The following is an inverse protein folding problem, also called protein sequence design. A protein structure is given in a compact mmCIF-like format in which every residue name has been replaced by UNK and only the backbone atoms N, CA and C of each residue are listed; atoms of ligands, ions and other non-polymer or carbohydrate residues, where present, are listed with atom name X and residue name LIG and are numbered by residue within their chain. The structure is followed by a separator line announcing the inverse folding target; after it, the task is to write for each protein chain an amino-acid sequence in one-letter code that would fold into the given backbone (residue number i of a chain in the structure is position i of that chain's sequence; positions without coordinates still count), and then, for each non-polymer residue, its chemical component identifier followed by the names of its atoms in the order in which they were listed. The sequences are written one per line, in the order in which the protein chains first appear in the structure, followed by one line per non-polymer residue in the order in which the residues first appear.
data_IF_811211291726
#
_entry.id   IF_811211291726
#
_cell.length_a   1.000
_cell.length_b   1.000
_cell.length_c   1.000
_cell.angle_alpha   90.00
_cell.angle_beta   90.00
_cell.angle_gamma   90.00
#
_symmetry.space_group_name_H-M   'P 1'
#
loop_
_entity.id
_entity.type
_entity.pdbx_description
1 polymer ?
#
# COMPACT_ATOMS: atom_id res chain seq x y z
N UNK A 1 -6.99 2.67 12.45
CA UNK A 1 -5.88 2.77 12.24
C UNK A 1 -5.52 4.25 12.08
N UNK A 2 -6.40 5.03 11.58
CA UNK A 2 -5.96 7.01 11.21
C UNK A 2 -6.39 7.38 12.93
N UNK A 3 -7.26 6.95 13.44
CA UNK A 3 -7.90 7.47 14.15
C UNK A 3 -6.88 7.78 15.63
N UNK A 4 -6.04 6.78 15.69
CA UNK A 4 -4.29 6.94 16.70
C UNK A 4 -3.65 8.21 16.72
N UNK A 5 -3.65 8.31 14.86
CA UNK A 5 -2.70 9.64 14.77
C UNK A 5 -3.27 10.79 14.55
N UNK A 6 -4.45 10.62 14.95
CA UNK A 6 -5.47 12.27 14.79
C UNK A 6 -5.32 12.56 16.48
N UNK A 7 -5.64 11.40 17.19
CA UNK A 7 -5.79 11.67 18.77
C UNK A 7 -4.13 12.16 19.56
N UNK A 8 -3.34 11.42 18.57
CA UNK A 8 -2.03 12.04 18.71
C UNK A 8 -1.69 13.52 18.26
N UNK A 9 -2.20 13.98 17.17
CA UNK A 9 -2.28 15.13 16.73
C UNK A 9 -0.66 14.39 15.76
N UNK A 10 -0.30 13.70 15.35
CA UNK A 10 1.12 13.21 14.99
C UNK A 10 1.02 12.92 13.36
N UNK A 11 1.73 13.57 12.16
CA UNK A 11 1.73 13.18 10.85
C UNK A 11 1.82 11.81 10.56
N UNK A 12 0.63 11.39 9.77
CA UNK A 12 0.39 9.99 8.63
C UNK A 12 1.61 10.15 7.83
N UNK A 13 2.57 9.08 7.90
CA UNK A 13 4.05 8.86 6.80
C UNK A 13 2.81 7.76 5.86
N UNK A 14 2.64 8.23 4.48
CA UNK A 14 2.43 7.00 3.16
C UNK A 14 3.27 6.69 2.72
N UNK A 15 3.07 4.98 2.73
CA UNK A 15 4.17 4.12 1.74
C UNK A 15 3.39 3.88 0.85
N UNK A 16 3.81 3.58 -0.44
CA UNK A 16 3.39 2.92 -1.48
C UNK A 16 3.87 1.56 -1.94
N UNK A 17 3.33 0.54 -1.85
CA UNK A 17 3.76 -0.57 -2.64
C UNK A 17 3.69 -1.12 -3.35
N UNK A 18 4.12 -1.46 -4.47
CA UNK A 18 3.64 -2.30 -5.91
C UNK A 18 4.78 -3.37 -6.08
N UNK A 19 4.27 -4.15 -5.99
CA UNK A 19 5.01 -6.16 -7.09
C UNK A 19 4.77 -5.76 -8.38
N UNK A 20 6.11 -5.97 -8.70
CA UNK A 20 5.93 -6.21 -10.57
C UNK A 20 7.09 -7.30 -10.86
N UNK A 21 7.10 -7.72 -11.86
CA UNK A 21 7.62 -9.11 -12.16
C UNK A 21 7.78 -8.74 -13.68
N UNK A 22 8.45 -9.65 -14.48
CA UNK A 22 8.79 -9.18 -16.02
C UNK A 22 7.75 -9.29 -17.15
N UNK A 23 6.53 -9.76 -16.57
CA UNK A 23 5.30 -9.77 -17.36
C UNK A 23 4.50 -9.02 -17.00
N UNK A 24 4.14 -8.53 -15.45
CA UNK A 24 3.01 -7.49 -15.03
C UNK A 24 3.48 -6.55 -14.43
N UNK A 25 3.37 -4.92 -14.48
CA UNK A 25 4.13 -3.71 -13.63
C UNK A 25 3.17 -3.78 -12.75
N UNK A 26 1.68 -4.89 -12.61
CA UNK A 26 1.15 -5.05 -10.98
C UNK A 26 0.93 -6.74 -11.14
N UNK A 27 2.28 -7.46 -10.38
CA UNK A 27 2.12 -8.26 -10.11
C UNK A 27 1.28 -9.25 -9.51
N UNK A 28 0.20 -10.31 -9.97
CA UNK A 28 -0.63 -10.71 -9.12
C UNK A 28 -0.01 -12.07 -8.46
N UNK A 29 1.58 -12.18 -8.16
CA UNK A 29 1.80 -13.58 -7.48
C UNK A 29 1.80 -12.61 -6.14
N UNK A 30 1.91 -11.68 -5.33
CA UNK A 30 1.93 -11.39 -4.45
C UNK A 30 0.35 -10.99 -3.66
N UNK A 31 -0.65 -11.38 -4.51
CA UNK A 31 -2.11 -11.29 -4.02
C UNK A 31 -2.64 -11.93 -2.98
N UNK A 32 -3.22 -12.39 -1.75
CA UNK A 32 -3.66 -12.95 -1.04
C UNK A 32 -4.76 -12.57 -0.28
N UNK A 33 -5.95 -12.73 -1.36
CA UNK A 33 -7.31 -11.93 -1.62
C UNK A 33 -8.17 -13.34 -2.17
N UNK A 34 -9.45 -13.51 -1.49
CA UNK A 34 -10.29 -14.21 -1.46
C UNK A 34 -10.10 -15.41 -1.00
N UNK A 35 -10.27 -16.64 -2.04
CA UNK A 35 -10.33 -18.19 -1.75
C UNK A 35 -8.50 -18.49 -1.75
N UNK A 36 -7.47 -17.55 -1.51
CA UNK A 36 -5.92 -17.89 -1.62
C UNK A 36 -6.09 -18.19 -0.33
N UNK A 37 -5.09 -19.04 -0.36
CA UNK A 37 -4.57 -19.66 1.43
C UNK A 37 -3.24 -19.02 1.35
N UNK A 38 -2.78 -18.96 2.92
CA UNK A 38 -1.74 -18.50 2.98
C UNK A 38 -0.36 -18.91 2.41
N UNK A 39 -0.47 -20.71 2.39
CA UNK A 39 0.21 -21.15 1.63
C UNK A 39 0.55 -21.12 0.02
N UNK A 40 -0.32 -21.06 -0.39
CA UNK A 40 -0.49 -20.85 -1.45
C UNK A 40 0.05 -19.13 -2.35
N UNK A 41 -0.28 -18.61 -1.77
CA UNK A 41 0.20 -17.31 -1.81
C UNK A 41 1.84 -16.80 -1.25
N UNK A 42 2.29 -18.14 -0.10
CA UNK A 42 3.32 -17.05 0.15
C UNK A 42 4.78 -18.97 -1.02
N UNK A 43 3.72 -19.39 -1.41
CA UNK A 43 4.42 -20.24 -2.32
C UNK A 43 4.71 -19.52 -3.69
N UNK A 44 3.45 -19.00 -4.06
CA UNK A 44 3.60 -18.07 -5.78
C UNK A 44 4.55 -16.62 -5.29
N UNK A 45 4.92 -16.37 -4.38
CA UNK A 45 6.15 -15.50 -3.75
C UNK A 45 7.03 -16.02 -3.99
N UNK A 46 7.45 -16.90 -3.11
CA UNK A 46 8.99 -17.15 -3.08
C UNK A 46 8.88 -18.04 -4.49
N UNK A 47 8.61 -18.87 -5.06
CA UNK A 47 8.86 -19.26 -6.24
C UNK A 47 8.75 -18.26 -7.85
N UNK A 48 8.42 -16.82 -7.51
CA UNK A 48 8.16 -15.67 -8.17
C UNK A 48 9.64 -15.34 -8.93
N UNK A 49 9.82 -15.72 -10.10
CA UNK A 49 11.35 -15.02 -10.79
C UNK A 49 11.31 -13.53 -10.79
N UNK A 50 12.23 -12.79 -10.54
CA UNK A 50 12.27 -11.63 -11.24
C UNK A 50 11.16 -10.74 -10.30
N UNK A 51 10.42 -11.11 -9.07
CA UNK A 51 9.15 -10.31 -9.03
C UNK A 51 10.54 -9.25 -8.23
N UNK A 52 9.82 -7.44 -8.00
CA UNK A 52 10.16 -6.38 -7.63
C UNK A 52 9.83 -6.09 -6.83
N UNK A 53 9.76 -5.38 -5.64
CA UNK A 53 8.65 -4.40 -4.93
C UNK A 53 9.32 -3.19 -4.77
N UNK A 54 8.39 -2.17 -5.42
CA UNK A 54 8.53 -0.95 -5.46
C UNK A 54 8.09 -0.40 -4.68
N UNK A 55 8.95 0.77 -3.98
CA UNK A 55 8.47 1.30 -2.55
C UNK A 55 8.89 2.83 -2.85
N UNK A 56 7.95 3.63 -2.52
CA UNK A 56 7.65 5.26 -2.87
C UNK A 56 7.18 5.67 -1.23
N UNK A 57 7.71 6.57 -0.80
CA UNK A 57 7.84 7.54 0.48
C UNK A 57 6.89 8.55 0.06
N UNK A 58 5.95 9.08 0.43
CA UNK A 58 5.38 10.08 0.10
C UNK A 58 5.45 11.55 0.72
N UNK A 59 5.20 12.90 0.83
CA UNK A 59 5.33 13.70 1.85
C UNK A 59 4.60 13.49 2.87
N UNK A 60 5.23 13.26 4.31
CA UNK A 60 4.43 13.83 5.45
C UNK A 60 2.98 14.12 5.02
N UNK A 61 2.22 13.06 5.85
CA UNK A 61 0.16 14.25 5.83
C UNK A 61 -0.11 15.20 7.29
N UNK A 62 -0.28 16.17 7.46
CA UNK A 62 -0.95 16.49 8.56
C UNK A 62 -2.02 15.94 8.91
N UNK A 63 -2.32 15.60 10.41
CA UNK A 63 -3.40 15.52 10.93
C UNK A 63 -4.28 16.50 11.44
N UNK A 64 -4.13 17.88 11.57
CA UNK A 64 -4.63 18.96 12.43
C UNK A 64 -6.28 19.21 11.71
N UNK A 65 -6.95 19.28 12.86
CA UNK A 65 -7.89 19.64 12.51
C UNK A 65 -8.94 18.22 11.21
N UNK A 66 -8.13 17.02 11.18
CA UNK A 66 -8.23 16.19 9.86
C UNK A 66 -9.92 15.28 10.58
N UNK A 67 -11.14 15.19 9.59
CA UNK A 67 -11.70 14.17 9.61
C UNK A 67 -11.44 12.90 9.54
N UNK A 68 -11.11 11.41 10.04
CA UNK A 68 -10.64 10.71 10.15
C UNK A 68 -11.00 9.95 8.64
N UNK A 69 -12.94 10.06 7.95
CA UNK A 69 -13.03 10.00 6.51
C UNK A 69 -12.18 10.52 5.39
N UNK A 70 -12.46 11.84 5.92
CA UNK A 70 -11.77 13.25 4.93
C UNK A 70 -10.11 12.44 4.62
N UNK A 71 -9.14 12.10 5.85
CA UNK A 71 -7.85 11.99 6.11
C UNK A 71 -7.86 10.52 5.18
N UNK A 72 -8.63 9.39 5.29
CA UNK A 72 -8.73 8.36 4.61
C UNK A 72 -9.06 8.36 3.23
N UNK A 73 -10.14 9.40 2.73
CA UNK A 73 -10.21 9.50 1.04
C UNK A 73 -8.90 10.04 0.37
N UNK A 74 -8.41 11.17 1.19
CA UNK A 74 -7.01 11.85 0.66
C UNK A 74 -5.76 10.69 0.29
N UNK A 75 -5.51 10.15 1.41
CA UNK A 75 -4.64 9.08 1.44
C UNK A 75 -5.05 7.95 0.18
N UNK A 76 -5.96 7.81 -0.03
CA UNK A 76 -6.03 6.86 -0.98
C UNK A 76 -5.84 7.11 -2.46
N UNK A 77 -6.42 8.10 -2.66
CA UNK A 77 -6.33 9.02 -3.53
C UNK A 77 -5.14 9.18 -3.93
N UNK A 78 -4.18 10.12 -3.16
CA UNK A 78 -2.46 10.10 -3.02
C UNK A 78 -1.78 8.62 -3.51
N UNK A 79 -1.85 7.75 -2.33
CA UNK A 79 -1.71 6.14 -3.12
C UNK A 79 -1.89 5.69 -4.01
N UNK A 80 -3.23 6.01 -4.67
CA UNK A 80 -3.63 5.36 -6.32
C UNK A 80 -3.13 6.12 -6.95
N UNK A 81 -2.61 7.15 -6.82
CA UNK A 81 -2.18 8.18 -8.53
C UNK A 81 -0.55 7.62 -8.28
N UNK A 82 0.19 7.61 -6.95
CA UNK A 82 0.90 6.92 -6.91
C UNK A 82 1.70 5.67 -7.26
N UNK A 83 0.64 4.50 -7.10
CA UNK A 83 1.08 3.10 -7.56
C UNK A 83 0.81 3.26 -9.32
N UNK A 84 0.39 4.27 -10.19
CA UNK A 84 0.75 3.99 -11.08
C UNK A 84 1.48 4.95 -12.07
N UNK A 85 2.72 5.30 -11.32
CA UNK A 85 4.01 6.09 -11.74
C UNK A 85 4.86 4.73 -11.45
#
# INVERSE_FOLDING_TARGET
LLQAAIDAGVPVQPVVLRYADPVHEVSPLAAYVGDTSLLQSLWWVVSARGLVVHVQVLPLQAVAHADRRALAVLLQEQIGAAVLL
#
